data_IF_064581697397
#
_entry.id   IF_064581697397
#
_cell.length_a   1.000
_cell.length_b   1.000
_cell.length_c   1.000
_cell.angle_alpha   90.00
_cell.angle_beta   90.00
_cell.angle_gamma   90.00
#
_symmetry.space_group_name_H-M   'P 1'
#
loop_
_entity.id
_entity.type
_entity.pdbx_description
1 polymer ?
#
# COMPACT_ATOMS: atom_id res chain seq x y z
N UNK A 1 62.07 -53.33 12.90
CA UNK A 1 60.96 -52.02 13.53
C UNK A 1 60.36 -50.90 12.68
N UNK A 2 61.00 -50.72 11.55
CA UNK A 2 60.50 -49.07 10.22
C UNK A 2 60.11 -49.67 9.74
N UNK A 3 59.46 -50.64 9.11
CA UNK A 3 59.20 -51.04 7.84
C UNK A 3 57.40 -50.83 8.44
N UNK A 4 56.93 -51.28 9.46
CA UNK A 4 55.58 -51.71 9.99
C UNK A 4 55.22 -50.46 10.48
N UNK A 5 55.57 -49.02 10.96
CA UNK A 5 55.37 -47.71 11.19
C UNK A 5 54.50 -47.06 9.20
N UNK A 6 55.51 -47.33 8.23
CA UNK A 6 54.69 -47.15 7.36
C UNK A 6 54.12 -47.70 6.86
N UNK A 7 53.45 -48.57 6.94
CA UNK A 7 52.20 -48.90 6.10
C UNK A 7 51.35 -48.78 7.09
N UNK A 8 51.30 -48.57 8.19
CA UNK A 8 50.35 -48.40 8.80
C UNK A 8 50.13 -46.55 8.57
N UNK A 9 50.54 -45.88 8.19
CA UNK A 9 50.46 -44.77 8.33
C UNK A 9 50.07 -44.30 7.12
N UNK A 10 50.14 -45.38 5.93
CA UNK A 10 49.71 -44.97 4.37
C UNK A 10 47.98 -45.16 4.27
N UNK A 11 47.80 -46.66 4.99
CA UNK A 11 46.82 -47.01 5.50
C UNK A 11 45.83 -45.91 6.24
N UNK A 12 46.20 -45.59 7.24
CA UNK A 12 45.57 -44.74 7.61
C UNK A 12 45.19 -43.30 6.90
N UNK A 13 46.03 -42.72 6.14
CA UNK A 13 45.99 -41.63 4.99
C UNK A 13 44.82 -42.28 3.80
N UNK A 14 45.04 -43.02 3.08
CA UNK A 14 43.78 -44.07 1.90
C UNK A 14 42.20 -44.31 2.97
N UNK A 15 42.23 -44.51 3.78
CA UNK A 15 41.06 -44.70 4.82
C UNK A 15 40.19 -43.32 4.83
N UNK A 16 41.64 -42.37 5.31
CA UNK A 16 40.86 -41.28 5.58
C UNK A 16 40.35 -40.33 4.55
N UNK A 17 41.12 -40.42 3.17
CA UNK A 17 40.68 -40.05 2.02
C UNK A 17 39.63 -40.96 1.40
N UNK A 18 39.34 -41.69 1.71
CA UNK A 18 37.68 -42.60 0.73
C UNK A 18 36.99 -42.21 1.73
N UNK A 19 36.98 -41.68 3.02
CA UNK A 19 35.76 -41.21 3.66
C UNK A 19 36.14 -39.75 3.72
N UNK A 20 36.43 -38.82 3.37
CA UNK A 20 36.47 -37.87 2.96
C UNK A 20 35.73 -37.74 0.82
N UNK A 21 35.99 -38.67 0.38
CA UNK A 21 35.31 -38.90 -1.11
C UNK A 21 33.86 -39.32 -1.04
N UNK A 22 33.65 -40.20 -0.21
CA UNK A 22 32.36 -40.60 0.39
C UNK A 22 31.39 -39.39 0.91
N UNK A 23 32.14 -38.86 1.96
CA UNK A 23 30.95 -37.63 2.47
C UNK A 23 30.72 -36.72 1.36
N UNK A 24 31.72 -36.29 0.33
CA UNK A 24 31.57 -35.69 -0.93
C UNK A 24 30.47 -35.86 -2.14
N UNK A 25 30.43 -37.51 -1.90
CA UNK A 25 29.64 -38.03 -2.84
C UNK A 25 27.91 -37.73 -2.57
N UNK A 26 28.20 -38.51 -1.37
CA UNK A 26 26.30 -38.39 -0.40
C UNK A 26 25.91 -36.47 -0.36
N UNK A 27 26.98 -35.87 -0.08
CA UNK A 27 26.49 -34.41 -0.73
C UNK A 27 26.08 -34.01 -1.95
N UNK A 28 26.72 -34.53 -3.20
CA UNK A 28 26.20 -34.32 -4.75
C UNK A 28 25.18 -35.21 -4.92
N UNK A 29 24.26 -36.32 -4.15
CA UNK A 29 23.29 -37.50 -4.32
C UNK A 29 22.30 -37.60 -3.15
N UNK A 30 22.32 -36.41 -2.36
CA UNK A 30 21.21 -36.27 -1.67
C UNK A 30 20.23 -35.62 -2.67
N UNK A 31 19.14 -36.20 -2.47
CA UNK A 31 17.87 -35.80 -2.47
C UNK A 31 17.41 -34.64 -1.68
N UNK A 32 17.25 -32.87 -2.63
CA UNK A 32 17.10 -31.95 -1.83
C UNK A 32 15.55 -31.25 -2.05
N UNK A 33 15.13 -32.41 -2.44
CA UNK A 33 13.47 -31.86 -2.57
C UNK A 33 12.58 -32.27 -1.45
N UNK A 34 12.96 -32.99 -0.55
CA UNK A 34 12.01 -32.49 0.76
C UNK A 34 12.82 -31.25 1.48
N UNK A 35 14.28 -30.44 0.78
CA UNK A 35 14.45 -29.45 1.73
C UNK A 35 13.64 -27.91 1.07
N UNK A 36 13.51 -27.32 2.10
CA UNK A 36 13.00 -25.79 1.69
C UNK A 36 13.52 -25.18 1.11
N UNK A 37 12.61 -24.51 0.26
CA UNK A 37 13.30 -22.88 -0.95
C UNK A 37 13.42 -21.95 0.62
N UNK A 38 13.95 -20.96 0.08
CA UNK A 38 14.23 -19.69 0.48
C UNK A 38 13.74 -18.56 -0.65
N UNK A 39 12.62 -17.44 -0.08
CA UNK A 39 12.59 -16.31 -0.95
C UNK A 39 13.08 -15.39 0.15
N UNK A 40 14.15 -14.88 -0.95
CA UNK A 40 14.87 -13.91 -0.40
C UNK A 40 13.81 -12.37 -1.28
N UNK A 41 13.44 -11.97 -0.10
CA UNK A 41 12.56 -10.25 0.27
C UNK A 41 13.57 -9.22 0.31
N UNK A 42 13.71 -8.10 -0.64
CA UNK A 42 14.62 -7.21 -0.67
C UNK A 42 13.78 -5.80 -1.20
N UNK A 43 13.49 -4.50 0.01
CA UNK A 43 12.97 -3.44 -0.48
C UNK A 43 14.27 -2.80 -1.73
N UNK A 44 13.45 -2.45 -2.87
CA UNK A 44 13.82 -1.29 -3.82
C UNK A 44 12.69 -0.63 -4.20
N UNK A 45 13.22 0.67 -3.89
CA UNK A 45 14.37 1.31 -3.41
C UNK A 45 14.68 0.60 -1.53
N UNK A 46 15.43 1.04 -1.34
CA UNK A 46 15.70 0.99 0.34
C UNK A 46 14.92 1.86 1.15
N UNK A 47 14.00 1.31 2.03
CA UNK A 47 13.23 1.87 3.01
C UNK A 47 13.43 2.87 3.98
N UNK A 48 13.45 3.67 3.97
CA UNK A 48 14.03 5.21 5.22
C UNK A 48 13.82 4.36 6.62
N UNK A 49 14.74 3.70 7.32
CA UNK A 49 14.38 2.93 8.69
C UNK A 49 13.84 4.24 9.79
N UNK A 50 14.17 5.26 9.54
CA UNK A 50 13.69 6.60 10.22
C UNK A 50 12.10 7.05 10.32
N UNK A 51 11.31 6.56 9.13
CA UNK A 51 9.94 6.61 8.60
C UNK A 51 9.39 5.46 9.12
N UNK A 52 10.27 4.15 8.66
CA UNK A 52 9.37 2.81 9.27
C UNK A 52 10.84 2.13 9.67
N UNK A 53 10.39 1.72 11.20
CA UNK A 53 11.72 1.30 12.07
C UNK A 53 11.44 -0.71 11.85
N UNK A 54 9.91 -1.13 11.47
CA UNK A 54 9.62 -2.11 11.49
C UNK A 54 8.12 -2.12 10.90
N UNK A 55 8.17 -3.18 9.57
CA UNK A 55 6.98 -3.75 9.32
C UNK A 55 6.59 -5.18 9.56
N UNK A 56 5.13 -5.26 9.28
CA UNK A 56 4.05 -6.40 9.92
C UNK A 56 4.35 -7.41 8.40
N UNK A 57 4.77 -8.75 8.44
CA UNK A 57 5.15 -9.58 7.07
C UNK A 57 3.94 -10.97 7.60
N UNK A 58 3.10 -10.70 6.57
CA UNK A 58 2.48 -12.16 6.43
C UNK A 58 2.53 -12.71 5.31
N UNK A 59 2.57 -14.42 5.19
CA UNK A 59 3.19 -15.06 4.48
C UNK A 59 1.94 -16.50 3.96
N UNK A 60 1.62 -16.65 3.04
CA UNK A 60 0.95 -17.49 2.76
C UNK A 60 1.48 -19.42 1.78
N UNK A 61 1.04 -19.62 1.59
CA UNK A 61 1.62 -20.84 0.29
C UNK A 61 0.55 -21.84 -0.02
N UNK A 62 0.03 -21.94 -1.35
CA UNK A 62 -1.26 -22.47 -1.86
C UNK A 62 -2.66 -21.79 -1.13
N UNK A 63 -2.50 -20.67 -1.04
CA UNK A 63 -3.82 -19.68 -0.83
C UNK A 63 -3.93 -20.01 1.45
N UNK A 64 -3.45 -20.35 1.87
CA UNK A 64 -3.12 -20.79 3.26
C UNK A 64 -2.51 -19.72 4.01
N UNK A 65 -2.39 -19.10 5.04
CA UNK A 65 -1.72 -18.41 6.21
C UNK A 65 -0.57 -19.70 6.72
N UNK A 66 0.56 -19.26 6.37
CA UNK A 66 1.58 -20.01 7.29
C UNK A 66 2.22 -19.09 8.45
N UNK A 67 2.59 -17.93 8.62
CA UNK A 67 3.35 -17.00 9.62
C UNK A 67 2.66 -15.18 9.13
N UNK A 68 3.06 -15.38 10.58
CA UNK A 68 2.34 -13.79 10.59
C UNK A 68 3.31 -13.24 11.80
N UNK A 69 4.71 -12.04 11.37
CA UNK A 69 5.35 -11.29 12.34
C UNK A 69 5.89 -10.10 11.51
N UNK A 70 6.62 -9.63 12.71
CA UNK A 70 7.23 -8.36 12.17
C UNK A 70 8.79 -8.18 11.87
N UNK A 71 9.02 -7.43 10.62
CA UNK A 71 10.25 -8.09 10.32
C UNK A 71 10.90 -6.49 10.69
N UNK A 72 12.32 -5.77 10.88
CA UNK A 72 13.08 -4.97 11.00
C UNK A 72 13.22 -4.17 9.37
N UNK A 73 12.87 -2.53 9.01
CA UNK A 73 13.59 -2.71 8.05
C UNK A 73 14.82 -2.89 7.53
N UNK A 74 15.86 -2.60 8.39
CA UNK A 74 17.42 -2.99 8.29
C UNK A 74 17.35 -4.10 7.78
N UNK A 75 16.70 -5.31 8.32
CA UNK A 75 16.81 -6.59 7.54
C UNK A 75 16.35 -6.98 6.02
N UNK A 76 15.18 -6.33 5.82
CA UNK A 76 14.35 -5.95 4.33
C UNK A 76 15.27 -5.20 3.65
N UNK A 77 15.95 -3.89 3.86
CA UNK A 77 16.98 -3.59 2.94
C UNK A 77 18.19 -4.35 2.58
N UNK A 78 18.78 -5.44 3.28
CA UNK A 78 19.24 -6.10 3.21
C UNK A 78 19.40 -7.63 2.19
N UNK A 79 17.90 -7.99 2.11
CA UNK A 79 17.44 -9.09 2.31
C UNK A 79 17.23 -10.37 3.22
N UNK A 80 15.80 -10.18 3.51
CA UNK A 80 15.34 -11.12 4.43
C UNK A 80 14.50 -12.23 3.95
N UNK A 81 15.33 -12.86 4.44
CA UNK A 81 15.10 -14.70 3.48
C UNK A 81 13.67 -15.49 4.12
N UNK A 82 12.82 -15.89 3.39
CA UNK A 82 11.56 -16.47 4.20
C UNK A 82 11.40 -17.71 3.22
N UNK A 83 11.02 -18.72 4.59
CA UNK A 83 11.42 -20.53 4.02
C UNK A 83 9.83 -20.59 3.42
N UNK A 84 10.05 -21.37 2.38
CA UNK A 84 9.17 -21.57 1.00
C UNK A 84 9.29 -23.06 1.08
N UNK A 85 7.42 -23.63 0.51
CA UNK A 85 7.62 -24.63 0.35
C UNK A 85 7.96 -25.13 -1.27
N UNK A 86 8.76 -26.21 -1.64
CA UNK A 86 9.01 -26.27 -3.37
C UNK A 86 7.57 -26.90 -3.13
N UNK A 87 7.57 -26.44 -4.97
CA UNK A 87 6.52 -26.90 -6.25
C UNK A 87 4.95 -26.17 -5.02
N UNK A 88 4.97 -24.61 -4.97
CA UNK A 88 3.94 -24.50 -3.99
C UNK A 88 3.90 -23.07 -4.65
N UNK A 89 2.61 -22.43 -4.51
CA UNK A 89 2.21 -20.67 -4.45
C UNK A 89 2.57 -20.28 -3.97
N UNK A 90 3.59 -19.32 -3.36
CA UNK A 90 3.92 -18.84 -2.30
C UNK A 90 3.48 -17.27 -2.52
N UNK A 91 2.98 -16.55 -1.55
CA UNK A 91 2.44 -15.48 -1.61
C UNK A 91 2.81 -14.28 -0.16
N UNK A 92 3.56 -13.14 0.04
CA UNK A 92 3.88 -12.56 0.96
C UNK A 92 2.99 -11.20 0.96
N UNK A 93 2.36 -10.44 2.29
CA UNK A 93 2.20 -8.90 1.77
C UNK A 93 2.94 -8.24 3.21
N UNK A 94 3.50 -7.23 3.02
CA UNK A 94 4.06 -6.42 4.18
C UNK A 94 3.08 -4.76 4.14
N UNK A 95 3.31 -4.70 5.23
CA UNK A 95 2.20 -3.81 5.73
C UNK A 95 2.78 -2.65 7.43
N UNK A 96 2.67 -1.52 6.69
CA UNK A 96 3.44 -0.72 8.38
C UNK A 96 2.17 1.25 8.04
N UNK A 97 2.05 1.18 9.21
CA UNK A 97 1.25 1.94 9.66
C UNK A 97 -0.32 1.93 9.60
N UNK A 98 -1.08 0.41 9.33
CA UNK A 98 -2.28 0.04 9.36
C UNK A 98 -2.65 -0.35 11.05
N UNK A 99 -3.84 0.53 11.70
CA UNK A 99 -4.42 -0.12 12.79
C UNK A 99 -4.49 -1.91 13.02
N UNK A 100 -4.16 -2.74 13.81
CA UNK A 100 -4.61 -4.00 13.97
C UNK A 100 -5.92 -4.51 14.02
N UNK A 101 -6.82 -3.27 14.73
CA UNK A 101 -8.11 -3.38 15.10
C UNK A 101 -8.80 -3.21 13.66
N UNK A 102 -8.11 -2.50 12.45
CA UNK A 102 -8.45 -2.45 10.96
C UNK A 102 -8.32 -3.22 10.15
N UNK A 103 -8.04 -4.19 10.56
CA UNK A 103 -7.40 -5.62 9.81
C UNK A 103 -8.56 -6.58 9.85
N UNK A 104 -9.39 -7.09 8.75
CA UNK A 104 -10.27 -8.41 8.21
C UNK A 104 -9.66 -9.62 8.41
N UNK A 105 -10.21 -10.28 8.12
CA UNK A 105 -9.39 -11.94 7.58
C UNK A 105 -8.95 -11.73 6.07
N UNK A 106 -9.63 -10.80 5.16
CA UNK A 106 -9.29 -10.76 4.02
C UNK A 106 -9.43 -9.08 3.33
N UNK A 107 -9.42 -8.16 3.99
CA UNK A 107 -9.30 -7.43 3.90
C UNK A 107 -8.86 -6.51 4.65
N UNK A 108 -8.12 -5.02 4.56
CA UNK A 108 -7.78 -3.69 5.22
C UNK A 108 -9.06 -2.28 5.05
N UNK A 109 -9.79 -2.30 6.76
CA UNK A 109 -10.85 -2.03 6.41
C UNK A 109 -10.61 -0.39 6.78
N UNK A 110 -11.10 0.66 6.29
CA UNK A 110 -11.45 1.78 7.05
C UNK A 110 -12.63 2.33 7.66
N UNK A 111 -12.43 1.79 9.11
CA UNK A 111 -13.97 2.36 9.67
C UNK A 111 -14.49 3.78 9.61
N UNK A 112 -16.26 3.39 9.30
CA UNK A 112 -16.86 5.12 9.19
C UNK A 112 -16.37 5.94 9.89
N UNK A 113 -16.68 6.95 9.47
CA UNK A 113 -16.31 8.25 10.23
C UNK A 113 -14.49 8.47 9.95
N UNK A 114 -13.98 7.28 10.03
CA UNK A 114 -12.22 8.18 9.97
C UNK A 114 -11.75 8.06 8.46
N UNK A 115 -10.82 8.44 8.57
CA UNK A 115 -9.84 8.53 7.26
C UNK A 115 -8.78 7.74 7.34
N UNK A 116 -8.31 7.72 6.04
CA UNK A 116 -7.26 6.87 5.46
C UNK A 116 -5.83 6.23 6.98
N UNK A 117 -5.64 5.58 7.15
CA UNK A 117 -4.50 6.04 8.04
C UNK A 117 -3.16 5.91 7.00
N UNK A 118 -2.20 6.44 7.75
CA UNK A 118 -0.86 6.77 7.28
C UNK A 118 -0.34 4.93 6.63
N UNK A 119 -0.56 4.47 6.28
CA UNK A 119 -0.47 3.29 5.85
C UNK A 119 1.01 3.16 4.24
N UNK A 120 1.25 2.04 4.49
CA UNK A 120 2.32 1.47 3.40
C UNK A 120 1.72 0.15 3.50
N UNK A 121 2.04 -0.43 2.10
CA UNK A 121 2.00 -1.82 1.52
C UNK A 121 2.90 -2.43 0.70
N UNK A 122 2.84 -3.60 0.53
CA UNK A 122 3.86 -4.17 -0.51
C UNK A 122 2.86 -5.48 -0.35
N UNK A 123 3.11 -6.19 -1.68
CA UNK A 123 2.16 -7.63 -1.97
C UNK A 123 3.04 -8.35 -3.23
N UNK A 124 3.51 -9.50 -3.04
CA UNK A 124 4.09 -10.34 -4.28
C UNK A 124 3.59 -12.04 -4.20
N UNK A 125 3.10 -12.29 -5.40
CA UNK A 125 2.99 -13.74 -5.29
C UNK A 125 4.30 -14.22 -6.48
N UNK A 126 4.46 -16.15 -6.26
CA UNK A 126 5.19 -16.83 -6.81
C UNK A 126 5.13 -17.83 -7.03
N UNK A 127 5.33 -18.81 -7.15
CA UNK A 127 5.00 -20.01 -8.15
C UNK A 127 6.84 -20.11 -7.61
N UNK A 128 7.12 -20.90 -6.82
CA UNK A 128 8.48 -21.64 -6.05
C UNK A 128 8.61 -22.80 -6.87
N UNK A 129 9.54 -23.33 -7.60
CA UNK A 129 10.03 -24.49 -8.28
C UNK A 129 10.72 -25.49 -7.48
N UNK A 130 11.69 -25.94 -7.77
CA UNK A 130 12.51 -27.24 -7.42
C UNK A 130 14.00 -25.91 -6.91
N UNK A 131 14.47 -24.98 -7.08
CA UNK A 131 15.23 -24.33 -6.88
C UNK A 131 15.30 -24.02 -5.16
N UNK A 132 16.18 -24.04 -5.07
CA UNK A 132 16.76 -23.41 -3.37
C UNK A 132 16.68 -21.29 -3.21
N UNK A 133 16.98 -21.26 -3.81
CA UNK A 133 16.51 -19.31 -3.59
C UNK A 133 15.93 -18.75 -4.28
N UNK A 134 14.91 -17.98 -4.16
CA UNK A 134 13.97 -16.77 -4.99
C UNK A 134 14.30 -15.66 -5.20
N UNK A 135 14.26 -14.25 -5.60
CA UNK A 135 14.36 -13.18 -5.29
C UNK A 135 13.23 -12.93 -5.37
N UNK A 136 12.71 -11.86 -4.75
CA UNK A 136 11.59 -10.64 -4.40
C UNK A 136 12.14 -9.69 -3.89
N UNK A 137 12.00 -8.88 -5.29
CA UNK A 137 12.25 -7.08 -5.00
C UNK A 137 10.54 -6.56 -4.90
N UNK A 138 10.84 -5.65 -3.37
CA UNK A 138 10.11 -5.08 -3.34
C UNK A 138 9.53 -3.54 -2.95
N UNK A 139 8.51 -2.94 -3.47
CA UNK A 139 8.63 -1.64 -3.77
C UNK A 139 7.85 -1.07 -2.57
N UNK A 140 7.41 -0.49 -1.80
CA UNK A 140 6.61 -0.18 -1.27
C UNK A 140 5.91 0.78 -1.39
N UNK A 141 4.22 0.57 -1.33
CA UNK A 141 3.38 1.76 -2.39
C UNK A 141 2.76 2.24 -1.02
N UNK A 142 2.69 3.71 -0.61
CA UNK A 142 1.72 4.34 -0.15
C UNK A 142 0.35 4.12 -0.12
N UNK A 143 -0.74 3.69 0.68
CA UNK A 143 -2.17 3.31 0.80
C UNK A 143 -2.88 4.37 0.84
N UNK A 144 -2.35 5.79 1.08
CA UNK A 144 -3.25 7.25 1.13
C UNK A 144 -2.74 8.08 0.14
N UNK A 145 -3.24 8.61 -0.01
CA UNK A 145 -3.02 10.62 0.25
C UNK A 145 -3.72 11.54 0.47
N UNK A 146 -2.82 12.71 0.61
CA UNK A 146 -3.60 14.23 1.36
C UNK A 146 -4.03 14.68 0.40
N UNK A 147 -5.41 15.11 0.67
CA UNK A 147 -6.16 16.21 -0.10
C UNK A 147 -6.15 17.24 0.71
N UNK A 148 -5.79 18.28 0.38
CA UNK A 148 -5.76 19.59 0.81
C UNK A 148 -7.35 20.33 0.63
N UNK A 149 -8.33 20.84 0.63
CA UNK A 149 -9.20 21.24 0.02
C UNK A 149 -9.47 23.12 1.32
N UNK A 150 -9.54 23.54 0.04
CA UNK A 150 -9.20 25.29 0.42
C UNK A 150 -10.46 25.70 -0.25
N UNK A 151 -11.37 26.29 0.05
CA UNK A 151 -12.46 27.45 -0.94
C UNK A 151 -12.48 28.82 -0.30
N UNK A 152 -12.32 29.76 -1.56
CA UNK A 152 -11.88 31.24 -1.23
C UNK A 152 -13.59 31.70 -1.69
N UNK A 153 -13.67 32.93 -1.43
CA UNK A 153 -14.96 33.58 -1.10
C UNK A 153 -16.32 33.30 -0.99
N UNK A 154 -16.26 32.45 -0.10
CA UNK A 154 -17.42 31.72 0.79
C UNK A 154 -17.55 33.62 1.66
N UNK A 155 -18.26 33.40 2.05
CA UNK A 155 -18.86 34.73 3.12
C UNK A 155 -17.89 34.50 4.50
N UNK A 156 -17.15 35.40 4.83
CA UNK A 156 -16.53 35.27 6.10
C UNK A 156 -18.01 35.50 7.45
N UNK A 157 -17.49 34.87 8.22
CA UNK A 157 -18.32 34.60 9.56
C UNK A 157 -19.12 33.50 9.98
N UNK A 158 -19.43 32.62 8.62
CA UNK A 158 -20.02 31.31 9.17
C UNK A 158 -19.36 30.26 9.51
N UNK A 159 -19.44 28.83 10.29
CA UNK A 159 -18.97 27.94 10.65
C UNK A 159 -19.47 26.64 9.72
N UNK A 160 -18.35 26.12 9.53
CA UNK A 160 -18.42 25.30 8.13
C UNK A 160 -18.06 23.59 8.85
N UNK A 161 -18.78 22.75 8.14
CA UNK A 161 -18.39 21.48 8.16
C UNK A 161 -17.79 20.96 6.59
N UNK A 162 -17.40 19.79 6.60
CA UNK A 162 -16.89 19.02 5.26
C UNK A 162 -16.85 17.63 5.65
N UNK A 163 -17.18 16.85 4.89
CA UNK A 163 -17.40 15.52 4.84
C UNK A 163 -16.52 15.33 3.49
N UNK A 164 -15.61 13.91 3.62
CA UNK A 164 -15.48 13.52 2.43
C UNK A 164 -15.87 12.24 2.14
N UNK A 165 -16.72 11.47 0.86
CA UNK A 165 -17.44 10.31 0.86
C UNK A 165 -16.37 9.76 -0.39
N UNK A 166 -16.60 8.72 -0.73
CA UNK A 166 -16.34 7.57 -1.76
C UNK A 166 -16.55 6.33 -1.50
N UNK A 167 -15.88 5.28 -2.72
CA UNK A 167 -16.49 4.13 -2.75
C UNK A 167 -15.24 3.07 -2.26
N UNK A 168 -14.34 3.51 -1.73
CA UNK A 168 -13.04 2.59 -1.03
C UNK A 168 -12.83 2.48 0.03
N UNK A 169 -13.34 2.18 1.10
CA UNK A 169 -13.32 1.67 2.51
C UNK A 169 -11.95 0.91 2.53
N UNK A 170 -11.14 0.09 1.61
CA UNK A 170 -10.18 -0.32 2.32
C UNK A 170 -9.28 -0.70 1.27
N UNK A 171 -8.38 -2.45 1.03
CA UNK A 171 -7.47 -3.01 0.28
C UNK A 171 -7.70 -4.17 0.93
N UNK A 172 -7.54 -5.22 -0.36
CA UNK A 172 -7.70 -6.82 -0.32
C UNK A 172 -6.72 -7.03 0.64
N UNK A 173 -6.45 -8.34 1.50
CA UNK A 173 -5.51 -8.69 2.28
C UNK A 173 -5.55 -10.17 2.25
N UNK A 174 -4.84 -10.84 2.39
CA UNK A 174 -4.02 -10.54 0.83
C UNK A 174 -3.96 -10.23 -0.06
N UNK A 175 -2.76 -9.71 -0.96
CA UNK A 175 -3.31 -8.99 -2.17
C UNK A 175 -2.89 -7.46 -2.19
N UNK A 176 -3.19 -6.96 -3.48
CA UNK A 176 -2.81 -5.10 -3.86
C UNK A 176 -4.51 -4.99 -4.26
N UNK A 177 -5.35 -5.76 -4.38
CA UNK A 177 -6.76 -5.01 -4.89
C UNK A 177 -7.60 -3.87 -3.99
N UNK A 178 -8.23 -3.30 -4.42
CA UNK A 178 -9.11 -2.01 -3.60
C UNK A 178 -10.56 -2.87 -3.31
N UNK A 179 -10.87 -2.63 -2.06
CA UNK A 179 -12.09 -3.01 -1.42
C UNK A 179 -12.74 -1.90 -1.95
N UNK A 180 -13.86 -2.55 -2.49
CA UNK A 180 -14.65 -0.95 -2.24
C UNK A 180 -16.17 -1.42 -0.94
N UNK A 181 -16.61 -0.61 -0.50
CA UNK A 181 -17.51 -0.22 0.41
C UNK A 181 -17.66 1.41 0.22
N UNK A 182 -18.18 1.99 1.98
CA UNK A 182 -18.52 3.35 1.90
C UNK A 182 -17.49 3.88 2.79
N UNK A 183 -16.60 4.80 1.64
CA UNK A 183 -15.67 5.69 3.01
C UNK A 183 -16.92 6.75 3.26
N UNK A 184 -16.39 7.29 4.55
CA UNK A 184 -16.99 7.95 4.63
C UNK A 184 -16.06 8.81 6.01
N UNK A 185 -15.16 9.74 5.61
CA UNK A 185 -14.41 10.88 6.46
C UNK A 185 -15.24 11.91 7.38
N UNK A 186 -15.59 12.18 8.79
CA UNK A 186 -16.05 12.67 9.56
C UNK A 186 -16.07 14.44 9.48
N UNK A 187 -17.34 14.84 9.27
CA UNK A 187 -17.18 16.43 9.31
C UNK A 187 -16.07 16.91 10.63
N UNK A 188 -15.30 17.70 9.94
CA UNK A 188 -14.62 18.62 11.28
C UNK A 188 -15.26 20.00 11.38
N UNK A 189 -15.48 20.63 12.13
CA UNK A 189 -15.27 21.94 11.93
C UNK A 189 -14.42 23.14 11.02
N UNK A 190 -13.72 23.48 10.70
CA UNK A 190 -13.15 23.90 9.52
C UNK A 190 -13.02 25.50 9.24
N UNK A 191 -12.17 26.59 10.11
CA UNK A 191 -11.79 27.76 9.75
C UNK A 191 -11.71 28.43 8.36
N UNK A 192 -12.24 28.80 7.90
CA UNK A 192 -11.95 29.37 6.65
C UNK A 192 -11.92 28.36 5.23
N UNK A 193 -12.84 27.61 5.21
CA UNK A 193 -13.24 26.27 4.60
C UNK A 193 -11.56 25.93 4.23
N UNK A 194 -11.22 25.51 5.29
CA UNK A 194 -9.87 24.64 4.68
C UNK A 194 -9.35 23.15 5.74
N UNK A 195 -9.84 22.08 4.59
CA UNK A 195 -9.06 20.91 5.59
C UNK A 195 -8.13 20.36 4.62
N UNK A 196 -8.07 19.87 5.36
CA UNK A 196 -6.55 18.38 5.22
C UNK A 196 -7.30 17.05 5.78
N UNK A 197 -7.54 15.90 4.63
CA UNK A 197 -8.04 14.93 4.97
C UNK A 197 -7.18 13.55 4.34
N UNK A 198 -7.17 12.59 4.63
CA UNK A 198 -5.88 11.23 4.00
C UNK A 198 -7.91 10.83 2.98
N UNK A 199 -7.00 10.11 2.09
CA UNK A 199 -8.46 9.50 1.46
C UNK A 199 -7.39 8.59 0.99
N UNK A 200 -7.84 7.29 1.07
CA UNK A 200 -7.51 6.00 0.46
C UNK A 200 -7.12 5.90 -1.04
N UNK A 201 -6.02 5.24 -1.59
CA UNK A 201 -5.59 5.02 -2.73
C UNK A 201 -7.12 4.65 -3.77
N UNK A 202 -7.06 5.09 -4.89
CA UNK A 202 -7.88 4.98 -5.54
C UNK A 202 -7.98 4.30 -6.96
N UNK A 203 -6.62 3.33 -6.58
CA UNK A 203 -6.21 2.04 -7.73
C UNK A 203 -5.27 1.11 -7.14
N UNK A 204 -5.41 0.17 -7.59
CA UNK A 204 -4.41 -1.05 -6.74
C UNK A 204 -2.95 -0.75 -6.43
N UNK A 205 -2.59 -1.36 -5.70
CA UNK A 205 -1.44 -0.88 -5.49
C UNK A 205 0.02 -1.90 -6.31
N UNK A 206 -0.45 -2.69 -7.07
CA UNK A 206 0.59 -3.51 -7.47
C UNK A 206 -0.08 -4.04 -9.33
N UNK A 207 0.52 -3.97 -10.03
CA UNK A 207 -0.16 -4.11 -11.75
C UNK A 207 -1.41 -3.57 -12.14
N UNK A 208 -1.60 -2.62 -12.85
CA UNK A 208 -3.07 -2.35 -12.90
C UNK A 208 -3.89 -2.85 -14.09
N UNK A 209 -4.47 -4.18 -14.18
CA UNK A 209 -5.28 -4.72 -15.44
C UNK A 209 -6.32 -4.08 -15.77
N UNK A 210 -6.75 -4.33 -17.08
CA UNK A 210 -7.93 -3.65 -17.83
C UNK A 210 -9.04 -3.48 -17.26
N UNK A 211 -9.55 -4.48 -16.24
CA UNK A 211 -10.38 -4.27 -15.61
C UNK A 211 -10.88 -3.23 -14.00
N UNK A 212 -9.25 -3.19 -13.81
CA UNK A 212 -9.21 -2.55 -12.37
C UNK A 212 -9.34 -0.70 -13.11
N UNK A 213 -9.15 -0.40 -14.37
CA UNK A 213 -9.29 1.12 -14.87
C UNK A 213 -10.60 1.26 -15.21
N UNK A 214 -11.50 0.29 -15.05
CA UNK A 214 -12.94 0.99 -15.30
C UNK A 214 -13.25 0.95 -14.21
N UNK A 215 -12.73 0.17 -13.07
CA UNK A 215 -13.15 0.59 -11.52
C UNK A 215 -12.91 1.83 -10.88
N UNK A 216 -11.68 1.74 -11.13
CA UNK A 216 -10.97 3.33 -11.33
C UNK A 216 -11.71 4.02 -11.66
N UNK A 217 -12.37 4.20 -12.55
CA UNK A 217 -13.33 5.44 -12.99
C UNK A 217 -14.51 5.51 -12.05
N UNK A 218 -15.05 4.50 -12.26
CA UNK A 218 -16.23 4.56 -11.01
C UNK A 218 -15.61 5.11 -9.72
N UNK A 219 -14.75 4.32 -9.21
CA UNK A 219 -14.17 4.97 -7.77
C UNK A 219 -14.03 6.83 -7.74
N UNK A 220 -13.15 7.28 -8.43
CA UNK A 220 -13.39 8.53 -8.60
C UNK A 220 -14.24 9.09 -8.89
N UNK A 221 -15.51 8.49 -9.72
CA UNK A 221 -16.44 9.60 -10.09
C UNK A 221 -17.27 9.48 -8.55
N UNK A 222 -17.60 8.44 -7.48
CA UNK A 222 -17.95 8.56 -6.66
C UNK A 222 -17.36 9.85 -5.45
N UNK A 223 -16.08 9.83 -5.42
CA UNK A 223 -15.57 10.51 -4.35
C UNK A 223 -15.90 12.03 -4.63
N UNK A 224 -16.64 12.54 -3.45
CA UNK A 224 -16.87 14.11 -3.61
C UNK A 224 -16.43 14.29 -2.05
N UNK A 225 -16.18 15.87 -2.00
CA UNK A 225 -16.92 16.38 -0.36
C UNK A 225 -18.03 17.46 -0.93
N UNK A 226 -18.26 17.17 0.72
CA UNK A 226 -19.42 18.14 1.22
C UNK A 226 -19.30 19.15 1.85
N UNK A 227 -19.62 20.34 1.90
CA UNK A 227 -19.81 21.31 2.47
C UNK A 227 -21.06 21.33 3.15
N UNK A 228 -21.49 21.83 4.72
CA UNK A 228 -22.08 22.08 5.31
C UNK A 228 -22.17 23.20 6.04
N UNK A 229 -23.10 24.51 6.30
CA UNK A 229 -23.25 25.51 6.80
C UNK A 229 -23.88 25.77 7.94
N UNK A 230 -23.57 25.96 9.08
CA UNK A 230 -24.36 26.29 10.43
C UNK A 230 -25.35 27.19 10.29
N UNK A 231 -26.51 26.72 10.07
CA UNK A 231 -27.72 27.58 10.50
C UNK A 231 -27.91 28.02 11.87
N UNK A 232 -27.60 29.38 12.22
CA UNK A 232 -27.54 29.77 13.22
C UNK A 232 -29.18 29.75 13.95
N UNK A 233 -30.20 30.08 13.36
CA UNK A 233 -31.38 29.82 14.17
C UNK A 233 -32.02 28.69 14.17
N UNK A 234 -31.61 27.51 13.66
CA UNK A 234 -31.82 26.45 13.65
C UNK A 234 -30.91 25.52 14.74
N UNK A 235 -29.39 26.01 15.28
CA UNK A 235 -28.56 25.25 15.14
C UNK A 235 -27.89 24.12 15.24
N UNK A 236 -28.14 23.65 13.46
CA UNK A 236 -27.74 22.76 12.95
C UNK A 236 -27.07 23.18 11.59
N UNK A 237 -26.26 21.93 10.99
CA UNK A 237 -25.42 22.31 10.19
C UNK A 237 -26.71 21.94 8.35
N UNK A 238 -26.51 22.84 7.62
CA UNK A 238 -27.84 22.06 6.58
C UNK A 238 -26.34 21.96 5.43
N UNK A 239 -26.67 21.00 4.37
CA UNK A 239 -25.59 20.82 3.01
C UNK A 239 -25.91 22.66 2.16
N UNK A 240 -24.65 22.90 2.10
CA UNK A 240 -24.54 23.88 1.42
C UNK A 240 -24.02 23.63 -0.14
N UNK A 241 -23.13 22.59 -0.68
CA UNK A 241 -22.44 22.27 -1.73
C UNK A 241 -21.50 21.02 -1.65
N UNK A 242 -21.93 20.12 -2.54
CA UNK A 242 -21.15 19.29 -3.31
C UNK A 242 -20.20 19.43 -4.13
N UNK A 243 -18.48 19.04 -3.89
CA UNK A 243 -17.41 18.99 -4.53
C UNK A 243 -17.20 17.79 -5.48
N UNK A 244 -17.28 17.60 -6.51
CA UNK A 244 -16.97 16.55 -7.22
C UNK A 244 -15.49 16.35 -7.10
N UNK A 245 -15.25 16.08 -6.20
CA UNK A 245 -13.33 15.82 -5.77
C UNK A 245 -13.09 14.92 -6.53
N UNK A 246 -13.26 13.34 -6.98
CA UNK A 246 -13.08 12.69 -7.68
C UNK A 246 -12.35 13.32 -9.52
N UNK A 247 -13.56 13.71 -9.83
CA UNK A 247 -13.85 14.27 -10.89
C UNK A 247 -12.95 15.50 -11.34
N UNK A 248 -12.19 16.63 -10.57
CA UNK A 248 -11.33 17.47 -10.43
C UNK A 248 -10.14 16.43 -10.18
N UNK A 249 -9.43 15.62 -9.36
CA UNK A 249 -8.18 15.23 -9.35
C UNK A 249 -7.95 14.90 -10.60
N UNK A 250 -9.49 14.04 -11.49
CA UNK A 250 -8.61 13.02 -12.56
C UNK A 250 -8.57 13.83 -13.58
N UNK A 251 -9.03 15.25 -13.85
CA UNK A 251 -9.49 16.51 -14.57
C UNK A 251 -7.63 16.39 -14.64
N UNK A 252 -7.33 16.98 -13.10
CA UNK A 252 -5.98 17.17 -13.18
C UNK A 252 -4.78 16.83 -13.63
N UNK A 253 -5.00 15.33 -14.22
CA UNK A 253 -3.62 14.52 -14.67
C UNK A 253 -2.83 13.52 -13.48
N UNK A 254 -3.94 13.78 -12.11
CA UNK A 254 -2.98 13.07 -11.09
C UNK A 254 -2.74 11.92 -11.53
N UNK A 255 -1.38 11.34 -11.17
CA UNK A 255 -1.07 9.62 -11.46
C UNK A 255 -1.12 8.94 -10.22
N UNK A 256 -2.01 8.20 -9.95
CA UNK A 256 -2.23 7.32 -8.81
C UNK A 256 -1.90 6.13 -8.62
N UNK A 257 -0.79 5.98 -10.49
CA UNK A 257 0.35 4.52 -10.33
C UNK A 257 1.52 4.43 -9.21
N UNK A 258 1.90 6.23 -9.07
CA UNK A 258 2.82 6.01 -8.13
C UNK A 258 2.94 5.22 -6.92
N UNK A 259 4.29 4.51 -6.56
CA UNK A 259 4.39 4.09 -5.00
C UNK A 259 3.98 5.07 -4.30
N UNK A 260 4.76 6.36 -4.27
CA UNK A 260 4.79 7.20 -3.29
C UNK A 260 3.80 8.54 -3.88
N UNK A 261 2.30 8.44 -3.56
CA UNK A 261 1.57 9.49 -3.73
C UNK A 261 1.95 10.42 -3.12
N UNK A 262 1.62 11.77 -4.20
CA UNK A 262 1.74 13.07 -3.59
C UNK A 262 0.72 13.89 -2.99
N UNK A 263 0.94 14.77 -2.09
CA UNK A 263 -0.24 15.83 -1.83
C UNK A 263 -0.79 16.32 -2.86
N UNK A 264 -2.40 16.49 -2.98
CA UNK A 264 -3.05 17.03 -3.94
C UNK A 264 -3.65 17.97 -2.79
N UNK A 265 -3.60 19.16 -3.39
CA UNK A 265 -4.13 20.78 -3.07
C UNK A 265 -5.30 21.27 -4.42
N UNK A 266 -7.06 21.23 -3.99
CA UNK A 266 -7.24 22.06 -4.39
C UNK A 266 -8.49 23.22 -3.73
N UNK A 267 -7.94 24.45 -4.45
CA UNK A 267 -7.95 25.48 -4.18
C UNK A 267 -9.47 26.21 -5.28
N UNK A 268 -10.51 25.97 -4.82
CA UNK A 268 -11.57 26.24 -5.17
C UNK A 268 -12.07 27.94 -5.18
N UNK A 269 -12.34 28.62 -6.28
CA UNK A 269 -12.66 30.05 -6.42
C UNK A 269 -14.26 29.60 -6.32
N UNK A 270 -15.07 30.28 -5.11
CA UNK A 270 -16.83 29.66 -5.20
C UNK A 270 -17.39 31.14 -5.33
N UNK A 271 -18.29 31.44 -6.00
CA UNK A 271 -19.35 32.16 -5.88
C UNK A 271 -20.52 32.25 -5.53
N UNK A 272 -21.17 32.62 -4.25
CA UNK A 272 -22.42 31.74 -3.94
C UNK A 272 -22.49 30.45 -3.68
N UNK A 273 -23.48 29.99 -4.42
CA UNK A 273 -23.27 28.31 -4.38
C UNK A 273 -22.61 27.58 -5.14
N UNK A 274 -21.44 28.24 -6.14
CA UNK A 274 -21.28 28.12 -7.67
C UNK A 274 -19.85 27.99 -7.41
N UNK A 275 -19.06 26.73 -8.04
CA UNK A 275 -17.60 26.67 -8.09
C UNK A 275 -17.45 26.94 -9.29
N UNK A 276 -16.97 28.66 -9.17
CA UNK A 276 -16.05 29.03 -10.80
C UNK A 276 -15.18 28.85 -11.22
N UNK A 277 -13.97 28.32 -10.50
CA UNK A 277 -13.00 27.76 -10.76
C UNK A 277 -12.37 26.82 -9.92
N UNK A 278 -12.12 25.77 -10.39
CA UNK A 278 -10.80 25.25 -9.41
C UNK A 278 -9.03 25.22 -9.82
N UNK A 279 -8.22 24.86 -8.76
CA UNK A 279 -7.19 24.89 -9.00
C UNK A 279 -6.19 23.68 -8.66
N UNK A 280 -6.49 22.83 -9.01
CA UNK A 280 -5.57 21.50 -8.47
C UNK A 280 -3.67 21.95 -8.34
N UNK A 281 -3.00 22.07 -7.05
CA UNK A 281 -1.89 21.75 -7.49
C UNK A 281 -1.25 20.58 -6.30
N UNK A 282 -0.40 19.96 -7.25
CA UNK A 282 0.56 18.66 -7.17
C UNK A 282 2.08 18.52 -7.25
N UNK A 283 2.83 18.64 -6.28
CA UNK A 283 4.08 18.47 -6.11
C UNK A 283 4.83 19.59 -7.02
N UNK A 284 4.19 21.03 -7.29
CA UNK A 284 4.55 22.37 -7.65
C UNK A 284 3.75 22.67 -9.17
N UNK A 285 2.94 21.36 -9.56
CA UNK A 285 2.69 21.92 -10.87
C UNK A 285 1.39 22.08 -10.34
N UNK A 286 0.63 23.13 -11.34
CA UNK A 286 -0.66 23.61 -11.20
C UNK A 286 -1.43 23.26 -12.27
N UNK A 287 -2.50 23.57 -12.05
CA UNK A 287 -3.84 22.54 -12.93
C UNK A 287 -4.82 23.58 -13.01
N UNK A 288 -5.09 24.60 -13.62
CA UNK A 288 -6.09 25.38 -14.18
C UNK A 288 -7.48 24.55 -14.41
N UNK A 289 -8.35 24.02 -14.01
CA UNK A 289 -9.58 24.21 -14.50
C UNK A 289 -11.22 25.02 -14.37
N UNK A 290 -11.15 25.86 -15.39
CA UNK A 290 -11.89 27.29 -15.78
C UNK A 290 -13.29 25.96 -15.72
N UNK A 291 -14.42 26.73 -15.36
CA UNK A 291 -15.54 26.46 -15.64
C UNK A 291 -16.57 26.94 -16.84
N UNK A 292 -16.15 26.63 -17.54
CA UNK A 292 -16.23 26.55 -19.56
C UNK A 292 -17.39 25.20 -19.84
N UNK A 293 -18.76 25.44 -19.24
CA UNK A 293 -19.56 24.60 -19.77
C UNK A 293 -19.82 23.14 -18.47
N UNK A 294 -19.49 23.59 -17.23
CA UNK A 294 -20.30 22.65 -16.44
C UNK A 294 -19.09 21.80 -15.69
N UNK A 295 -18.55 22.30 -14.64
CA UNK A 295 -18.70 21.52 -13.44
C UNK A 295 -19.98 21.28 -12.85
N UNK A 296 -20.93 20.83 -13.38
CA UNK A 296 -22.40 21.07 -12.87
C UNK A 296 -22.52 20.18 -11.64
N UNK A 297 -22.59 20.76 -11.10
CA UNK A 297 -22.93 20.05 -9.70
C UNK A 297 -24.26 19.62 -9.19
#
# INVERSE_FOLDING_TARGET
MRKTKRITTALVGIVSLAVLASSCRSLVLEDRTPCPAFVRVEAVPPINPKTWERLGISVWEDGVEKDRHTVAVYELNRGYYIEAKKNSYFEASLLGGWPEEWMESDYLHIPEGNECPEGVGAYFGMEIGTDEIYYAPLELTYLYTNVVLRARGASAGYDFKMTVDGVVDGFQYPGSGLHYGPFHAEAREVEYLRREVRIPRQVPFKEITRADVVQETDALAALKADIFVKNEALGSFTHYLAIPLGKIISDSGYDWSRAQLEEIVVDLEMFEESIMSATVTIAGWTVILQGDEGITI
#
